data_IF_918022766069
#
_entry.id   IF_918022766069
#
_cell.length_a   1.000
_cell.length_b   1.000
_cell.length_c   1.000
_cell.angle_alpha   90.00
_cell.angle_beta   90.00
_cell.angle_gamma   90.00
#
_symmetry.space_group_name_H-M   'P 1'
#
loop_
_entity.id
_entity.type
_entity.pdbx_description
1 polymer ?
#
# COMPACT_ATOMS: atom_id res chain seq x y z
N UNK A 1 11.80 18.70 23.41
CA UNK A 1 10.33 18.63 23.35
C UNK A 1 9.68 17.54 23.90
N UNK A 2 8.44 17.81 23.87
CA UNK A 2 7.49 16.48 24.55
C UNK A 2 6.80 15.48 23.58
N UNK A 3 6.20 14.72 24.15
CA UNK A 3 5.37 13.47 23.23
C UNK A 3 3.88 14.43 22.34
N UNK A 4 3.49 15.14 23.07
CA UNK A 4 2.72 16.20 22.23
C UNK A 4 3.07 16.99 21.59
N UNK A 5 4.12 17.77 21.62
CA UNK A 5 4.67 18.57 21.00
C UNK A 5 5.42 18.03 19.82
N UNK A 6 5.92 16.53 20.00
CA UNK A 6 5.79 15.70 18.67
C UNK A 6 4.93 15.38 17.59
N UNK A 7 3.69 14.92 18.23
CA UNK A 7 2.32 14.66 17.15
C UNK A 7 1.95 15.72 16.81
N UNK A 8 1.66 16.84 17.64
CA UNK A 8 1.36 18.50 17.59
C UNK A 8 2.46 18.98 15.80
N UNK A 9 3.46 18.69 15.97
CA UNK A 9 4.43 18.69 14.34
C UNK A 9 4.01 18.43 13.36
N UNK A 10 3.67 16.99 13.74
CA UNK A 10 3.36 16.31 12.25
C UNK A 10 1.63 16.68 11.93
N UNK A 11 0.48 16.86 13.11
CA UNK A 11 -0.22 17.75 12.81
C UNK A 11 -0.31 19.11 12.25
N UNK A 12 0.51 19.81 12.46
CA UNK A 12 0.39 21.51 12.14
C UNK A 12 0.85 20.83 10.33
N UNK A 13 2.03 19.66 10.15
CA UNK A 13 2.20 20.03 8.58
C UNK A 13 0.77 19.04 8.00
N UNK A 14 0.02 18.13 8.43
CA UNK A 14 -0.46 17.28 7.56
C UNK A 14 -1.86 18.53 7.71
N UNK A 15 -2.32 19.52 8.06
CA UNK A 15 -3.12 20.78 7.75
C UNK A 15 -2.65 21.95 6.75
N UNK A 16 -1.32 21.32 6.86
CA UNK A 16 -0.65 22.98 5.79
C UNK A 16 -0.85 21.96 4.47
N UNK A 17 -0.83 20.55 4.33
CA UNK A 17 -0.37 19.64 3.07
C UNK A 17 -1.80 19.12 2.93
N UNK A 18 -2.92 19.43 2.60
CA UNK A 18 -4.04 18.70 2.54
C UNK A 18 -4.02 17.37 1.30
N UNK A 19 -3.06 18.27 0.54
CA UNK A 19 -3.20 17.21 -0.64
C UNK A 19 -2.30 15.82 -0.47
N UNK A 20 -1.87 15.84 0.69
CA UNK A 20 -0.82 14.55 1.30
C UNK A 20 -0.24 14.81 0.47
N UNK A 21 1.02 15.55 -0.15
CA UNK A 21 2.09 15.19 -0.84
C UNK A 21 3.32 14.99 0.23
N UNK A 22 3.92 13.73 0.05
CA UNK A 22 5.22 13.54 0.73
C UNK A 22 6.16 14.59 0.73
N UNK A 23 6.60 15.09 -0.66
CA UNK A 23 7.48 16.59 -0.61
C UNK A 23 7.27 17.17 -0.05
N UNK A 24 5.96 18.09 -0.03
CA UNK A 24 5.28 19.07 0.61
C UNK A 24 5.80 18.79 2.52
N UNK A 25 4.96 18.10 2.57
CA UNK A 25 5.01 17.23 4.09
C UNK A 25 6.18 17.12 4.99
N UNK A 26 7.52 16.64 4.21
CA UNK A 26 8.25 16.38 4.59
C UNK A 26 9.43 17.92 4.87
N UNK A 27 8.95 18.67 3.65
CA UNK A 27 9.44 20.02 3.87
C UNK A 27 8.83 20.55 4.61
N UNK A 28 7.63 20.66 5.40
CA UNK A 28 6.58 21.73 6.02
C UNK A 28 7.13 20.81 7.68
N UNK A 29 7.52 19.53 7.80
CA UNK A 29 7.72 19.10 9.11
C UNK A 29 9.52 19.69 9.55
N UNK A 30 9.98 19.51 8.03
CA UNK A 30 11.72 20.50 8.23
C UNK A 30 11.37 21.68 8.70
N UNK A 31 10.62 22.27 8.19
CA UNK A 31 10.37 24.34 8.87
C UNK A 31 10.29 23.73 10.24
N UNK A 32 9.03 23.55 10.10
CA UNK A 32 8.76 23.37 12.03
C UNK A 32 9.69 22.86 13.03
N UNK A 33 10.92 22.24 12.62
CA UNK A 33 12.12 21.53 13.43
C UNK A 33 13.29 22.66 13.48
N UNK A 34 13.45 23.31 12.21
CA UNK A 34 14.44 24.28 12.17
C UNK A 34 13.90 25.49 12.78
N UNK A 35 12.42 25.87 13.43
CA UNK A 35 12.79 26.85 14.58
C UNK A 35 13.08 26.61 15.68
N UNK A 36 12.83 24.93 16.21
CA UNK A 36 13.12 24.36 17.38
C UNK A 36 14.55 24.63 17.83
N UNK A 37 14.52 24.69 19.17
CA UNK A 37 16.18 24.13 19.89
C UNK A 37 16.79 23.10 19.24
N UNK A 38 18.02 23.01 19.17
CA UNK A 38 19.04 21.32 18.69
C UNK A 38 18.06 20.27 19.67
N UNK A 39 18.17 20.61 21.10
CA UNK A 39 17.74 19.51 22.28
C UNK A 39 16.53 18.58 21.73
N UNK A 40 15.69 19.87 21.38
CA UNK A 40 14.01 19.72 21.05
C UNK A 40 14.06 18.64 19.36
N UNK A 41 15.26 18.77 18.88
CA UNK A 41 15.26 18.04 17.34
C UNK A 41 16.23 17.09 17.28
N UNK A 42 16.26 16.60 18.32
CA UNK A 42 16.96 15.40 18.93
C UNK A 42 16.07 14.41 19.58
N UNK A 43 15.16 14.87 20.76
CA UNK A 43 14.12 14.23 21.52
C UNK A 43 13.04 13.75 20.15
N UNK A 44 13.05 15.06 19.50
CA UNK A 44 11.91 14.54 18.05
C UNK A 44 12.38 13.31 17.23
N UNK A 45 13.52 13.49 17.15
CA UNK A 45 14.05 11.79 16.46
C UNK A 45 14.27 10.28 17.62
N UNK A 46 14.32 11.14 18.71
CA UNK A 46 14.13 9.64 19.58
C UNK A 46 12.51 9.88 19.54
N UNK A 47 11.62 10.26 19.66
CA UNK A 47 10.01 9.95 19.46
C UNK A 47 9.76 9.63 18.30
N UNK A 48 10.28 10.14 17.42
CA UNK A 48 10.05 8.89 15.95
C UNK A 48 10.34 8.01 15.95
N UNK A 49 11.69 7.43 16.38
CA UNK A 49 11.89 6.09 16.55
C UNK A 49 11.60 5.19 17.41
N UNK A 50 11.26 5.81 18.79
CA UNK A 50 10.11 5.05 19.84
C UNK A 50 9.03 4.00 18.88
N UNK A 51 7.87 5.45 18.24
CA UNK A 51 6.92 5.05 17.69
C UNK A 51 7.18 4.34 16.71
N UNK A 52 7.80 4.39 15.79
CA UNK A 52 7.94 3.76 14.79
C UNK A 52 8.97 2.42 15.02
N UNK A 53 9.50 2.27 15.73
CA UNK A 53 10.32 0.61 16.31
C UNK A 53 8.97 -0.14 16.65
N UNK A 54 8.06 1.03 17.97
CA UNK A 54 6.57 0.53 18.13
C UNK A 54 5.93 -0.39 17.84
N UNK A 55 6.09 0.54 16.19
CA UNK A 55 4.87 -0.54 14.99
C UNK A 55 5.69 -1.68 14.83
N UNK A 56 6.61 -2.19 15.36
CA UNK A 56 7.44 -3.64 14.39
C UNK A 56 6.68 -4.43 14.74
N UNK A 57 5.49 -4.71 14.66
CA UNK A 57 4.47 -5.76 14.97
C UNK A 57 4.14 -6.89 13.94
N UNK A 58 4.32 -8.38 14.52
CA UNK A 58 3.90 -9.62 13.20
C UNK A 58 2.10 -8.87 12.44
N UNK A 59 1.12 -8.66 14.00
CA UNK A 59 0.39 -7.93 13.07
C UNK A 59 -0.23 -6.97 12.23
N UNK A 60 0.42 -5.85 12.26
CA UNK A 60 1.11 -4.72 11.67
C UNK A 60 1.45 -4.78 10.31
N UNK A 61 2.76 -6.14 10.43
CA UNK A 61 3.27 -6.52 8.94
C UNK A 61 2.42 -7.05 8.34
N UNK A 62 1.66 -7.89 9.01
CA UNK A 62 0.05 -8.75 7.94
C UNK A 62 -0.77 -7.52 7.63
N UNK A 63 -0.89 -6.89 8.01
CA UNK A 63 -1.79 -6.00 7.66
C UNK A 63 -1.25 -4.87 6.39
N UNK A 64 -0.37 -5.23 6.56
CA UNK A 64 0.38 -4.10 5.90
C UNK A 64 0.79 -4.64 4.02
N UNK A 65 1.08 -5.82 3.93
CA UNK A 65 1.10 -6.82 3.00
C UNK A 65 -0.43 -7.24 2.65
N UNK A 66 -1.27 -7.42 3.58
CA UNK A 66 -2.64 -7.64 2.97
C UNK A 66 -3.18 -6.58 2.44
N UNK A 67 -2.27 -4.85 2.53
CA UNK A 67 -2.57 -3.34 1.93
C UNK A 67 -1.75 -3.49 0.34
N UNK A 68 -1.12 -4.09 0.05
CA UNK A 68 -0.09 -4.38 -0.78
C UNK A 68 1.40 -3.71 -0.99
N UNK A 69 1.36 -3.78 0.51
CA UNK A 69 3.30 -3.36 0.79
C UNK A 69 3.86 -4.31 0.65
N UNK A 70 5.32 -4.17 -0.56
CA UNK A 70 5.78 -5.53 -0.28
C UNK A 70 6.48 -5.98 1.18
N UNK A 71 6.27 -7.49 1.10
CA UNK A 71 6.83 -8.10 2.11
C UNK A 71 8.07 -8.53 2.54
N UNK A 72 8.93 -7.18 2.03
CA UNK A 72 10.22 -7.32 2.43
C UNK A 72 10.64 -6.21 4.01
N UNK A 73 11.88 -6.36 4.16
CA UNK A 73 12.34 -5.59 5.50
C UNK A 73 12.32 -4.06 5.17
N UNK A 74 12.82 -3.73 4.01
CA UNK A 74 12.44 -2.14 3.38
C UNK A 74 10.89 -1.73 3.25
N UNK A 75 9.85 -2.62 2.84
CA UNK A 75 8.54 -1.90 2.55
C UNK A 75 8.24 -1.85 3.86
N UNK A 76 8.55 -2.40 4.49
CA UNK A 76 7.75 -2.87 5.76
C UNK A 76 8.46 -1.71 6.87
N UNK A 77 9.94 -0.88 6.98
CA UNK A 77 10.25 -0.23 7.45
C UNK A 77 9.47 1.52 7.03
N UNK A 78 9.58 1.50 5.48
CA UNK A 78 8.98 2.66 5.12
C UNK A 78 7.52 2.53 5.18
N UNK A 79 6.99 1.38 5.56
CA UNK A 79 5.54 1.67 6.20
C UNK A 79 5.38 1.86 7.51
N UNK A 80 6.06 1.47 8.21
CA UNK A 80 6.03 2.01 10.01
C UNK A 80 6.24 3.40 9.78
N UNK A 81 7.39 4.28 9.03
CA UNK A 81 7.44 5.25 8.82
C UNK A 81 6.77 6.22 8.26
N UNK A 82 5.65 5.90 7.37
CA UNK A 82 4.35 6.17 6.67
C UNK A 82 3.25 6.44 7.96
N UNK A 83 3.37 5.22 8.19
CA UNK A 83 2.35 5.11 9.41
C UNK A 83 2.13 6.48 10.86
N UNK A 84 3.44 6.91 10.81
CA UNK A 84 3.76 7.96 12.17
C UNK A 84 3.15 9.16 11.50
N UNK A 85 3.94 9.03 10.35
CA UNK A 85 2.84 10.56 9.15
C UNK A 85 1.77 10.62 8.79
N UNK A 86 0.81 9.65 9.69
CA UNK A 86 -0.45 9.48 9.58
C UNK A 86 -0.83 10.25 10.68
N UNK A 87 -0.15 10.32 11.97
CA UNK A 87 -0.67 11.64 13.04
C UNK A 87 -0.99 10.51 13.85
N UNK A 88 -1.03 11.20 15.46
CA UNK A 88 -1.85 10.06 16.37
C UNK A 88 -2.77 9.36 16.52
N UNK A 89 -3.71 9.94 16.01
CA UNK A 89 -4.55 9.26 15.84
C UNK A 89 -5.13 8.21 15.24
N UNK A 90 -4.88 8.39 13.57
CA UNK A 90 -4.69 7.18 13.04
C UNK A 90 -3.63 6.23 13.32
N UNK A 91 -2.25 6.51 13.97
CA UNK A 91 -1.55 5.60 13.99
C UNK A 91 -1.62 4.88 15.66
N UNK A 92 -2.08 5.65 16.29
CA UNK A 92 -2.80 4.43 17.51
C UNK A 92 -3.60 3.36 17.87
N UNK A 93 -4.68 4.24 16.25
CA UNK A 93 -5.81 3.15 16.22
C UNK A 93 -5.16 2.06 15.50
N UNK A 94 -4.74 2.13 14.08
CA UNK A 94 -3.98 0.85 13.42
C UNK A 94 -2.83 0.10 14.52
N UNK A 95 -2.70 0.70 15.46
CA UNK A 95 -1.58 -0.47 16.46
C UNK A 95 -2.50 -0.70 16.99
N UNK A 96 -3.53 -0.39 17.66
CA UNK A 96 -4.66 -1.80 18.33
C UNK A 96 -5.10 -2.19 17.67
N UNK A 97 -5.54 -1.55 16.49
CA UNK A 97 -6.73 -2.66 15.36
C UNK A 97 -6.27 -2.49 13.66
N UNK A 98 -5.33 -3.28 13.37
CA UNK A 98 -4.52 -3.12 11.96
C UNK A 98 -5.34 -2.89 11.06
N UNK A 99 -6.70 -3.62 11.07
CA UNK A 99 -7.83 -3.25 10.14
C UNK A 99 -8.41 -2.44 10.07
N UNK A 100 -8.16 -1.09 10.83
CA UNK A 100 -8.61 0.13 10.99
C UNK A 100 -8.04 0.80 9.50
N UNK A 101 -6.40 0.11 8.93
CA UNK A 101 -6.17 0.72 7.92
C UNK A 101 -6.90 0.67 6.46
N UNK A 102 -7.94 -0.21 6.85
CA UNK A 102 -9.32 -0.47 5.49
C UNK A 102 -9.45 1.36 5.23
N UNK A 103 -9.46 2.12 6.05
CA UNK A 103 -10.19 3.59 5.63
C UNK A 103 -9.23 4.53 5.34
N UNK A 104 -8.08 4.33 5.59
CA UNK A 104 -6.55 4.96 4.87
C UNK A 104 -5.57 4.04 4.74
N UNK A 105 -5.09 4.31 3.44
CA UNK A 105 -5.06 5.83 2.83
C UNK A 105 -5.45 5.96 1.78
N UNK A 106 -5.35 7.10 1.19
CA UNK A 106 -6.21 7.51 -0.18
C UNK A 106 -4.94 6.87 -1.58
N UNK A 107 -6.16 6.78 -2.72
CA UNK A 107 -5.29 6.49 -3.55
C UNK A 107 -3.87 6.99 -4.05
N UNK A 108 -2.97 6.09 -4.21
CA UNK A 108 -1.34 6.47 -4.55
C UNK A 108 -0.50 7.11 -3.77
N UNK A 109 -0.79 7.47 -2.48
CA UNK A 109 -0.10 7.97 -1.68
C UNK A 109 0.69 6.28 -1.41
N UNK A 110 1.81 5.61 -1.73
CA UNK A 110 2.73 4.77 -1.68
C UNK A 110 2.74 4.56 0.00
N UNK A 111 2.46 3.54 0.68
CA UNK A 111 2.22 3.58 2.05
C UNK A 111 4.13 2.98 2.35
N UNK A 112 4.75 4.17 1.91
CA UNK A 112 6.02 4.36 1.94
C UNK A 112 6.51 6.18 2.23
N UNK A 113 7.08 6.55 3.01
CA UNK A 113 7.39 7.73 3.02
C UNK A 113 9.05 7.79 3.83
N UNK A 114 10.00 7.04 3.11
CA UNK A 114 11.38 7.18 3.73
C UNK A 114 11.77 8.54 3.90
N UNK A 115 11.70 9.85 3.46
CA UNK A 115 11.92 11.15 3.48
C UNK A 115 11.68 11.44 4.76
N UNK A 116 11.02 11.10 5.46
CA UNK A 116 10.23 11.59 6.93
C UNK A 116 10.88 10.96 7.89
N UNK A 117 11.97 10.53 7.56
CA UNK A 117 13.46 10.04 8.55
C UNK A 117 13.98 10.81 8.60
N UNK A 118 14.29 11.71 7.41
CA UNK A 118 15.97 12.33 7.50
C UNK A 118 15.39 13.84 7.61
N UNK A 119 13.88 14.09 8.06
CA UNK A 119 13.44 15.96 8.47
C UNK A 119 14.15 16.29 9.40
N UNK A 120 14.33 15.34 10.96
CA UNK A 120 15.41 15.93 11.95
C UNK A 120 16.89 15.97 11.41
N UNK A 121 17.54 15.23 10.65
CA UNK A 121 18.84 14.89 10.62
C UNK A 121 19.38 16.30 9.54
N UNK A 122 18.39 16.49 8.40
CA UNK A 122 18.55 17.60 7.99
C UNK A 122 18.14 19.12 8.54
N UNK A 123 17.21 19.23 9.29
CA UNK A 123 16.33 20.14 10.31
C UNK A 123 18.17 20.75 11.55
N UNK A 124 18.48 19.29 12.13
CA UNK A 124 19.57 19.42 12.63
C UNK A 124 20.95 20.21 12.18
N UNK A 125 21.36 19.62 10.67
CA UNK A 125 22.40 19.95 10.16
C UNK A 125 22.30 21.50 9.80
N UNK A 126 21.29 21.88 9.23
CA UNK A 126 21.07 23.24 9.15
C UNK A 126 21.30 24.18 10.35
N UNK A 127 20.28 23.89 11.52
CA UNK A 127 20.39 24.92 12.61
C UNK A 127 21.55 24.97 13.06
N UNK A 128 22.62 23.88 13.30
CA UNK A 128 24.03 24.14 13.38
C UNK A 128 24.73 24.66 12.29
N UNK A 129 24.46 25.05 11.04
CA UNK A 129 25.22 25.77 10.08
C UNK A 129 26.72 24.94 9.69
N UNK A 130 26.48 23.70 9.31
CA UNK A 130 27.60 22.97 9.56
C UNK A 130 28.44 22.99 8.10
N UNK A 131 29.14 22.20 7.46
CA UNK A 131 29.31 21.90 6.17
C UNK A 131 29.51 20.31 5.78
N UNK A 132 28.84 20.60 4.34
CA UNK A 132 28.37 18.83 3.58
C UNK A 132 29.03 17.51 4.01
N UNK A 133 30.02 17.74 4.48
CA UNK A 133 30.96 16.02 4.35
C UNK A 133 30.96 15.37 5.64
N UNK A 134 30.14 15.66 7.12
CA UNK A 134 30.04 15.68 8.42
C UNK A 134 28.85 15.93 8.93
N UNK A 135 27.95 16.25 8.18
CA UNK A 135 26.98 16.27 8.95
C UNK A 135 25.95 15.33 9.26
N UNK A 136 25.50 14.94 8.50
CA UNK A 136 24.50 13.59 8.78
C UNK A 136 24.93 12.84 9.78
N UNK A 137 26.26 12.67 10.48
CA UNK A 137 27.27 11.69 11.99
C UNK A 137 26.65 12.60 12.65
N UNK A 138 26.81 13.78 13.05
CA UNK A 138 26.96 14.62 14.26
C UNK A 138 25.13 14.57 15.00
N UNK A 139 24.12 14.73 14.39
CA UNK A 139 22.98 13.98 14.97
C UNK A 139 23.24 12.86 15.72
N UNK A 140 23.48 11.73 14.93
CA UNK A 140 23.75 10.41 15.60
C UNK A 140 24.56 10.58 16.82
N UNK A 141 25.72 11.16 16.28
CA UNK A 141 27.43 11.39 17.38
C UNK A 141 26.18 12.44 18.84
N UNK A 142 25.50 13.39 18.34
CA UNK A 142 24.90 13.68 19.66
C UNK A 142 23.43 12.80 20.04
N UNK A 143 22.96 12.49 19.91
CA UNK A 143 22.24 11.03 20.40
C UNK A 143 23.08 9.73 21.43
N UNK A 144 24.39 9.62 20.87
CA UNK A 144 25.07 8.90 21.82
C UNK A 144 24.95 8.98 23.29
N UNK A 145 24.76 10.93 23.40
CA UNK A 145 25.15 11.61 24.97
C UNK A 145 23.31 12.08 25.31
N UNK A 146 22.30 11.95 24.36
CA UNK A 146 21.18 12.65 24.59
C UNK A 146 19.95 11.32 24.47
N UNK A 147 18.91 11.35 25.61
CA UNK A 147 17.85 10.45 25.37
C UNK A 147 16.79 10.83 26.53
N UNK A 148 15.69 10.58 25.43
CA UNK A 148 14.41 10.86 26.20
C UNK A 148 14.66 10.18 28.04
N UNK A 149 13.87 11.10 28.57
CA UNK A 149 14.03 10.86 30.38
C UNK A 149 12.99 9.47 30.35
N UNK A 150 13.06 9.06 31.24
CA UNK A 150 12.48 7.48 32.33
C UNK A 150 10.65 7.95 32.10
N UNK A 151 10.52 9.43 32.54
CA UNK A 151 9.38 10.08 32.81
C UNK A 151 8.28 10.03 30.76
N UNK A 152 9.03 10.12 29.86
CA UNK A 152 8.75 10.62 28.53
C UNK A 152 8.74 9.62 28.07
N UNK A 153 9.82 8.22 28.17
CA UNK A 153 9.37 7.02 28.16
C UNK A 153 8.12 6.10 28.46
N UNK A 154 7.81 6.44 30.08
CA UNK A 154 6.97 5.74 29.96
C UNK A 154 5.59 6.21 29.90
N UNK A 155 5.74 7.84 29.70
CA UNK A 155 4.11 8.13 29.50
C UNK A 155 3.77 8.01 27.56
N UNK A 156 5.10 7.35 26.95
CA UNK A 156 4.73 6.63 25.46
C UNK A 156 4.06 5.65 25.55
N UNK A 157 4.55 4.96 26.41
CA UNK A 157 4.60 3.29 26.47
C UNK A 157 3.22 3.22 27.40
N UNK A 158 2.46 4.15 28.00
CA UNK A 158 1.39 4.15 28.66
C UNK A 158 0.25 4.18 27.26
N UNK A 159 0.45 5.64 26.52
CA UNK A 159 -0.48 5.08 25.07
C UNK A 159 -0.40 4.32 23.94
N UNK A 160 0.53 3.65 24.01
CA UNK A 160 0.81 2.42 23.14
C UNK A 160 0.33 1.19 23.60
N UNK A 161 -1.15 1.13 22.82
CA UNK A 161 -1.97 -0.44 22.74
C UNK A 161 -1.15 -1.64 23.81
N UNK A 162 -1.90 -2.51 24.57
CA UNK A 162 -1.29 -3.27 25.37
C UNK A 162 -1.76 -4.81 25.27
N UNK A 163 -2.20 -5.09 24.19
CA UNK A 163 -3.09 -6.26 23.07
C UNK A 163 -1.18 -6.89 22.82
N UNK A 164 -1.35 -8.28 23.29
CA UNK A 164 0.10 -9.15 22.50
C UNK A 164 -0.05 -9.06 21.05
N UNK A 165 1.11 -9.08 20.40
CA UNK A 165 1.42 -9.31 19.31
C UNK A 165 1.27 -10.61 18.95
N UNK A 166 0.49 -10.87 17.73
CA UNK A 166 0.61 -12.46 16.75
C UNK A 166 1.69 -12.70 16.40
N UNK A 167 1.53 -14.62 16.46
CA UNK A 167 2.83 -15.34 16.38
C UNK A 167 3.35 -14.24 14.85
N UNK A 168 4.49 -14.47 14.17
CA UNK A 168 5.05 -14.08 13.31
C UNK A 168 5.08 -15.70 12.11
N UNK A 169 4.04 -15.05 10.76
CA UNK A 169 3.83 -16.08 9.90
C UNK A 169 3.52 -15.48 8.50
N UNK A 170 3.73 -16.24 7.30
CA UNK A 170 3.11 -15.65 6.01
C UNK A 170 1.54 -15.89 6.07
N UNK A 171 1.13 -14.05 6.04
CA UNK A 171 -0.15 -13.94 5.36
C UNK A 171 -0.54 -14.96 4.61
N UNK A 172 -2.13 -15.68 4.95
CA UNK A 172 -2.61 -16.37 4.10
C UNK A 172 -3.67 -15.57 2.53
N UNK A 173 -3.41 -15.91 1.65
CA UNK A 173 -4.02 -14.89 0.83
C UNK A 173 -5.26 -14.88 0.89
N UNK A 174 -6.22 -15.74 1.94
CA UNK A 174 -7.61 -15.16 2.70
C UNK A 174 -6.95 -15.19 4.04
N UNK A 175 -7.35 -13.84 3.85
CA UNK A 175 -6.89 -13.04 5.68
C UNK A 175 -8.54 -12.41 5.69
N UNK A 176 -9.17 -12.47 5.59
CA UNK A 176 -10.98 -12.14 5.40
C UNK A 176 -11.38 -12.57 7.20
N UNK A 177 -10.60 -13.12 7.55
CA UNK A 177 -10.95 -13.62 9.19
C UNK A 177 -10.45 -12.62 9.85
N UNK A 178 -9.35 -12.54 9.42
CA UNK A 178 -8.02 -11.77 10.49
C UNK A 178 -8.74 -10.05 10.41
N UNK A 179 -8.40 -9.96 8.64
CA UNK A 179 -8.32 -7.98 8.19
C UNK A 179 -9.88 -7.80 7.74
N UNK A 180 -11.50 -8.10 8.38
CA UNK A 180 -12.43 -8.16 7.38
C UNK A 180 -12.43 -6.86 6.44
N UNK A 181 -12.45 -5.91 7.18
CA UNK A 181 -12.57 -4.34 6.62
C UNK A 181 -11.17 -3.91 5.71
N UNK A 182 -10.39 -4.55 5.38
CA UNK A 182 -9.11 -4.84 4.34
C UNK A 182 -9.63 -5.62 3.66
N UNK A 183 -9.85 -6.71 3.93
CA UNK A 183 -10.32 -8.11 2.75
C UNK A 183 -10.99 -6.86 1.48
N UNK A 184 -12.64 -6.79 2.37
CA UNK A 184 -13.63 -5.89 1.74
C UNK A 184 -13.28 -5.08 0.63
N UNK A 185 -12.09 -4.12 1.32
CA UNK A 185 -11.31 -3.06 0.49
C UNK A 185 -10.55 -3.51 -0.72
N UNK A 186 -9.83 -4.83 -0.60
CA UNK A 186 -8.93 -5.09 -1.22
C UNK A 186 -9.40 -6.30 -2.40
N UNK A 187 -10.95 -6.56 -2.12
CA UNK A 187 -11.93 -7.18 -3.48
C UNK A 187 -12.90 -6.52 -3.73
N UNK A 188 -13.24 -5.32 -3.24
CA UNK A 188 -13.84 -4.26 -3.62
C UNK A 188 -13.35 -3.24 -4.92
N UNK A 189 -14.29 -3.28 -6.00
CA UNK A 189 -14.36 -1.78 -6.83
C UNK A 189 -13.59 -1.19 -6.25
N UNK A 190 -13.04 -0.18 -6.71
CA UNK A 190 -12.54 1.16 -6.71
C UNK A 190 -14.04 2.24 -6.60
N UNK A 191 -14.16 2.73 -5.17
CA UNK A 191 -15.19 3.73 -4.83
C UNK A 191 -15.20 4.74 -6.06
N UNK A 192 -13.92 5.15 -6.51
CA UNK A 192 -14.57 6.65 -7.88
C UNK A 192 -14.54 5.81 -9.14
N UNK A 193 -14.64 4.35 -9.53
CA UNK A 193 -15.34 4.36 -10.34
C UNK A 193 -16.76 3.89 -10.33
N UNK A 194 -17.54 3.34 -9.14
CA UNK A 194 -18.18 3.57 -8.70
C UNK A 194 -19.38 4.54 -8.93
N UNK A 195 -19.03 5.33 -7.84
CA UNK A 195 -19.10 6.99 -7.80
C UNK A 195 -19.26 7.39 -9.28
N UNK A 196 -18.15 7.48 -10.15
CA UNK A 196 -18.38 7.69 -11.46
C UNK A 196 -19.97 6.82 -12.65
N UNK A 197 -19.81 5.66 -12.38
CA UNK A 197 -20.87 4.59 -13.30
C UNK A 197 -21.90 5.17 -12.43
N UNK A 198 -22.64 5.39 -11.24
CA UNK A 198 -23.67 5.84 -10.79
C UNK A 198 -24.54 7.26 -11.49
N UNK A 199 -23.21 7.74 -11.47
CA UNK A 199 -23.57 9.01 -12.62
C UNK A 199 -23.84 8.97 -13.65
N UNK A 200 -23.80 7.69 -14.48
CA UNK A 200 -23.78 7.43 -15.87
C UNK A 200 -24.82 6.58 -15.81
N UNK A 201 -25.11 5.49 -14.55
CA UNK A 201 -26.34 4.43 -14.93
C UNK A 201 -27.54 4.78 -15.59
N UNK A 202 -28.11 5.88 -15.52
CA UNK A 202 -29.08 6.16 -16.59
C UNK A 202 -29.21 5.95 -18.19
N UNK A 203 -28.08 5.35 -18.41
CA UNK A 203 -27.76 6.16 -19.64
C UNK A 203 -27.56 4.14 -20.59
N UNK A 204 -26.95 3.10 -19.70
CA UNK A 204 -26.17 1.95 -20.40
C UNK A 204 -26.35 1.26 -18.68
N UNK A 205 -27.15 0.30 -18.61
CA UNK A 205 -27.62 -0.77 -17.29
C UNK A 205 -26.16 -1.74 -17.62
N UNK A 206 -25.03 -1.75 -17.46
CA UNK A 206 -23.90 -2.62 -17.22
C UNK A 206 -23.00 -2.29 -16.34
N UNK A 207 -23.74 -3.18 -15.25
CA UNK A 207 -22.86 -2.69 -14.10
C UNK A 207 -21.79 -4.14 -13.48
N UNK A 208 -20.59 -3.62 -13.10
CA UNK A 208 -19.44 -4.23 -12.10
C UNK A 208 -19.31 -5.77 -13.40
N UNK A 209 -18.79 -5.22 -14.99
CA UNK A 209 -18.13 -5.96 -15.71
C UNK A 209 -16.98 -5.21 -16.64
N UNK A 210 -15.97 -6.23 -16.64
CA UNK A 210 -14.56 -5.37 -17.12
C UNK A 210 -14.65 -6.13 -18.39
N UNK A 211 -14.09 -5.46 -19.80
CA UNK A 211 -14.08 -5.90 -21.38
C UNK A 211 -12.34 -5.84 -21.16
N UNK A 212 -12.70 -7.25 -22.09
CA UNK A 212 -10.73 -7.76 -22.62
C UNK A 212 -10.76 -8.08 -23.41
N UNK A 213 -9.97 -7.28 -23.95
CA UNK A 213 -9.08 -7.97 -25.47
C UNK A 213 -7.68 -8.89 -24.97
N UNK A 214 -7.97 -9.86 -25.36
CA UNK A 214 -6.65 -10.77 -25.36
C UNK A 214 -5.81 -10.87 -26.84
N UNK A 215 -4.49 -10.33 -26.78
CA UNK A 215 -3.65 -10.79 -28.13
C UNK A 215 -2.48 -11.45 -27.66
N UNK A 216 -2.86 -12.53 -28.84
CA UNK A 216 -1.66 -13.80 -28.91
C UNK A 216 -1.84 -14.53 -30.49
N UNK A 217 -0.49 -14.44 -30.66
CA UNK A 217 -0.15 -14.84 -31.16
C UNK A 217 -0.81 -14.26 -33.36
N UNK A 218 -1.02 -12.84 -33.07
CA UNK A 218 -1.61 -12.02 -33.71
C UNK A 218 -2.82 -12.07 -34.32
N UNK A 219 -3.34 -12.63 -33.10
CA UNK A 219 -5.41 -13.50 -33.12
C UNK A 219 -5.28 -12.18 -31.94
N UNK A 220 -6.56 -12.09 -32.04
CA UNK A 220 -7.47 -11.34 -30.82
C UNK A 220 -9.00 -12.01 -30.37
N UNK A 221 -9.17 -12.40 -29.16
CA UNK A 221 -10.66 -12.97 -28.09
C UNK A 221 -10.44 -11.67 -27.57
N UNK A 222 -12.11 -11.13 -27.37
CA UNK A 222 -12.74 -10.58 -26.38
C UNK A 222 -13.74 -11.30 -25.77
N UNK A 223 -13.33 -10.80 -24.21
CA UNK A 223 -13.99 -11.49 -23.40
C UNK A 223 -14.87 -10.45 -22.14
N UNK A 224 -16.07 -10.94 -21.60
CA UNK A 224 -16.34 -9.93 -20.52
C UNK A 224 -16.58 -10.80 -19.45
N UNK A 225 -16.07 -10.32 -18.08
CA UNK A 225 -15.95 -10.74 -16.80
C UNK A 225 -16.31 -9.61 -15.53
N UNK A 226 -16.60 -9.88 -14.22
CA UNK A 226 -16.49 -9.32 -13.36
C UNK A 226 -15.58 -8.49 -13.01
N UNK A 227 -16.23 -7.77 -12.90
CA UNK A 227 -14.51 -6.48 -12.36
C UNK A 227 -14.39 -6.28 -10.85
N UNK A 228 -13.36 -7.50 -10.60
CA UNK A 228 -13.15 -7.54 -9.56
C UNK A 228 -11.62 -7.85 -9.43
N UNK A 229 -10.35 -6.72 -8.02
CA UNK A 229 -9.35 -7.09 -8.85
C UNK A 229 -8.30 -8.68 -8.78
N UNK A 230 -9.67 -9.44 -7.69
CA UNK A 230 -8.83 -10.95 -7.76
C UNK A 230 -9.25 -11.58 -8.82
N UNK A 231 -10.75 -11.30 -9.80
CA UNK A 231 -10.81 -11.58 -10.91
C UNK A 231 -10.06 -10.97 -12.39
N UNK A 232 -9.91 -10.06 -12.43
CA UNK A 232 -8.63 -9.12 -12.91
C UNK A 232 -7.47 -10.26 -12.93
N UNK A 233 -6.93 -10.20 -11.18
CA UNK A 233 -5.44 -10.92 -11.49
C UNK A 233 -5.60 -12.31 -12.10
N UNK A 234 -6.73 -12.88 -11.54
CA UNK A 234 -6.43 -14.90 -11.74
C UNK A 234 -6.94 -14.87 -13.45
N UNK A 235 -7.21 -13.36 -14.37
CA UNK A 235 -7.91 -13.59 -15.47
C UNK A 235 -6.26 -13.07 -16.13
N UNK A 236 -5.84 -12.67 -15.86
CA UNK A 236 -4.31 -12.13 -15.97
C UNK A 236 -3.23 -13.55 -16.08
N UNK A 237 -3.47 -14.15 -15.42
CA UNK A 237 -2.66 -15.13 -14.52
C UNK A 237 -2.86 -16.33 -15.14
N UNK A 238 -4.17 -16.64 -15.45
CA UNK A 238 -4.11 -17.73 -16.10
C UNK A 238 -3.97 -17.50 -17.68
N UNK A 239 -2.88 -17.00 -18.37
CA UNK A 239 -3.08 -16.19 -19.80
C UNK A 239 -1.24 -15.91 -19.73
N UNK A 240 -0.46 -16.90 -19.38
CA UNK A 240 0.47 -16.42 -19.24
C UNK A 240 1.73 -16.47 -20.49
N UNK A 241 1.07 -16.87 -22.01
CA UNK A 241 0.68 -16.67 -23.07
C UNK A 241 0.87 -15.94 -24.30
N UNK A 242 -0.45 -14.98 -23.34
CA UNK A 242 -0.28 -13.71 -23.95
C UNK A 242 0.53 -13.25 -24.47
N UNK A 243 0.44 -12.04 -25.40
CA UNK A 243 1.41 -10.54 -25.94
C UNK A 243 0.69 -9.86 -25.41
N UNK A 244 -0.32 -9.74 -24.93
CA UNK A 244 -0.97 -8.37 -24.36
C UNK A 244 -2.37 -8.77 -23.97
N UNK A 245 -2.66 -8.31 -23.21
CA UNK A 245 -4.31 -8.18 -22.78
C UNK A 245 -4.75 -6.51 -22.23
N UNK A 246 -5.66 -6.13 -22.77
CA UNK A 246 -5.89 -4.75 -22.69
C UNK A 246 -7.45 -4.72 -22.11
N UNK A 247 -7.59 -4.41 -20.73
CA UNK A 247 -9.01 -4.01 -19.93
C UNK A 247 -9.48 -3.06 -19.81
N UNK A 248 -10.86 -2.88 -20.14
CA UNK A 248 -11.59 -1.44 -20.07
C UNK A 248 -12.76 -1.78 -19.92
N UNK A 249 -13.76 -0.57 -19.07
CA UNK A 249 -14.89 -0.14 -18.48
C UNK A 249 -15.84 -0.37 -19.25
N UNK A 250 -17.04 -0.13 -19.13
CA UNK A 250 -18.08 -0.27 -19.86
C UNK A 250 -17.96 1.10 -21.38
N UNK A 251 -17.30 2.00 -20.55
CA UNK A 251 -17.03 3.00 -21.37
C UNK A 251 -15.81 3.18 -22.36
N UNK A 252 -15.36 2.05 -23.12
CA UNK A 252 -14.17 1.96 -23.78
C UNK A 252 -13.14 2.45 -22.98
N UNK A 253 -12.93 2.66 -21.76
CA UNK A 253 -11.59 3.32 -20.91
C UNK A 253 -10.65 2.27 -20.47
N UNK A 254 -9.39 2.47 -20.42
CA UNK A 254 -8.30 1.62 -19.82
C UNK A 254 -8.49 1.75 -18.31
N UNK A 255 -8.40 0.39 -18.29
CA UNK A 255 -8.22 -0.25 -16.84
C UNK A 255 -6.92 -0.46 -16.49
N UNK A 256 -6.55 -1.04 -17.18
CA UNK A 256 -5.16 -1.32 -17.55
C UNK A 256 -4.63 -2.64 -18.45
N UNK A 257 -3.31 -2.60 -18.75
CA UNK A 257 -2.99 -3.29 -20.29
C UNK A 257 -1.83 -4.18 -19.21
N UNK A 258 -1.54 -5.23 -20.36
CA UNK A 258 -0.35 -5.96 -19.82
C UNK A 258 0.64 -5.79 -20.97
N UNK A 259 1.78 -6.41 -20.66
CA UNK A 259 3.04 -6.49 -21.79
C UNK A 259 3.45 -8.12 -21.14
N UNK A 260 3.42 -9.28 -22.13
CA UNK A 260 2.92 -10.47 -21.67
C UNK A 260 2.18 -10.62 -20.01
N UNK A 261 2.83 -11.09 -19.13
CA UNK A 261 1.74 -11.45 -18.24
C UNK A 261 1.83 -10.32 -17.31
N UNK A 262 2.85 -8.99 -17.28
CA UNK A 262 3.44 -8.29 -16.91
C UNK A 262 2.40 -7.05 -16.57
N UNK A 263 1.83 -6.09 -15.71
CA UNK A 263 1.08 -4.82 -16.06
C UNK A 263 1.67 -4.29 -16.44
N UNK A 264 1.36 -3.21 -17.56
CA UNK A 264 2.01 -1.98 -18.35
C UNK A 264 1.85 -0.80 -17.90
N UNK A 265 0.54 -0.69 -17.51
CA UNK A 265 0.01 0.62 -17.63
C UNK A 265 -1.66 0.24 -16.58
N UNK A 266 -1.53 1.46 -15.96
CA UNK A 266 -2.77 1.36 -14.73
C UNK A 266 -3.06 2.48 -14.27
N UNK A 267 -3.80 3.42 -15.00
CA UNK A 267 -4.42 4.84 -14.59
C UNK A 267 -4.44 4.51 -13.12
N UNK A 268 -5.80 4.37 -12.34
CA UNK A 268 -6.07 3.79 -11.29
C UNK A 268 -4.62 2.92 -10.30
N UNK A 269 -4.10 4.04 -9.23
CA UNK A 269 -3.09 3.59 -8.43
C UNK A 269 -3.28 2.47 -7.64
N UNK A 270 -4.49 3.04 -7.35
CA UNK A 270 -5.24 1.83 -6.25
C UNK A 270 -5.65 0.49 -6.68
N UNK A 271 -6.65 0.80 -8.06
CA UNK A 271 -6.58 -0.62 -8.38
C UNK A 271 -5.41 -1.72 -9.26
N UNK A 272 -3.98 -0.55 -9.32
CA UNK A 272 -2.72 -1.24 -9.79
C UNK A 272 -2.68 -2.07 -8.94
N UNK A 273 -2.59 -1.15 -7.15
CA UNK A 273 -2.18 -2.05 -5.70
C UNK A 273 -3.25 -3.61 -5.54
N UNK A 274 -4.55 -3.38 -5.61
CA UNK A 274 -5.19 -4.09 -5.86
C UNK A 274 -4.89 -5.56 -6.49
N UNK A 275 -4.59 -5.27 -7.82
CA UNK A 275 -4.68 -6.69 -8.88
C UNK A 275 -3.33 -7.06 -8.39
N UNK A 276 -2.01 -6.34 -8.19
CA UNK A 276 -0.81 -6.95 -8.13
C UNK A 276 -1.02 -7.43 -7.39
N UNK A 277 -1.63 -7.47 -5.32
CA UNK A 277 -1.85 -8.18 -4.58
C UNK A 277 -2.01 -9.30 -4.90
N UNK A 278 -2.88 -10.09 -5.73
CA UNK A 278 -3.78 -10.87 -5.75
C UNK A 278 -2.55 -12.07 -7.43
N UNK A 279 -2.41 -11.02 -8.13
CA UNK A 279 -1.39 -11.36 -9.35
C UNK A 279 -0.19 -11.84 -9.09
N UNK A 280 0.20 -11.02 -8.44
CA UNK A 280 2.27 -11.87 -7.72
C UNK A 280 2.21 -12.69 -7.48
N UNK A 281 1.25 -13.59 -6.29
CA UNK A 281 1.87 -14.85 -5.99
C UNK A 281 0.92 -15.72 -7.40
N UNK A 282 0.62 -15.61 -8.26
CA UNK A 282 -0.11 -16.10 -9.17
C UNK A 282 1.44 -16.31 -10.50
N UNK A 283 1.60 -15.21 -10.68
CA UNK A 283 3.15 -15.24 -11.62
C UNK A 283 4.78 -15.53 -10.97
N UNK A 284 4.78 -16.04 -9.53
CA UNK A 284 5.71 -15.83 -9.00
C UNK A 284 5.62 -17.98 -8.70
N UNK A 285 4.16 -18.28 -8.83
CA UNK A 285 4.16 -19.76 -8.60
C UNK A 285 3.84 -20.26 -7.64
N UNK A 286 3.29 -19.23 -6.58
CA UNK A 286 2.78 -19.62 -5.43
C UNK A 286 1.94 -20.16 -5.19
N UNK A 287 0.80 -19.70 -5.93
CA UNK A 287 -0.86 -20.03 -5.89
C UNK A 287 -0.90 -20.41 -7.60
N UNK A 288 -2.22 -20.87 -7.81
CA UNK A 288 -2.58 -21.29 -9.36
C UNK A 288 -3.67 -20.03 -9.34
N UNK A 289 -3.91 -19.69 -11.12
CA UNK A 289 -4.94 -18.94 -10.74
C UNK A 289 -6.37 -19.50 -10.40
N UNK A 290 -7.13 -18.73 -10.12
CA UNK A 290 -8.62 -19.79 -9.90
C UNK A 290 -9.10 -19.05 -10.86
N UNK A 291 -10.55 -20.20 -10.91
CA UNK A 291 -11.25 -20.63 -12.50
C UNK A 291 -12.26 -18.56 -12.31
N UNK A 292 -11.95 -17.82 -13.39
CA UNK A 292 -12.90 -16.64 -13.58
C UNK A 292 -13.89 -17.33 -14.13
N UNK A 293 -15.26 -16.73 -14.45
CA UNK A 293 -16.08 -16.85 -14.95
C UNK A 293 -16.16 -15.51 -16.14
N UNK A 294 -16.01 -16.40 -17.38
CA UNK A 294 -16.19 -14.65 -18.37
C UNK A 294 -16.90 -15.28 -19.49
N UNK A 295 -17.58 -14.62 -20.47
CA UNK A 295 -18.03 -14.83 -21.98
C UNK A 295 -17.33 -14.34 -22.73
N UNK A 296 -16.73 -14.96 -23.82
CA UNK A 296 -16.54 -14.99 -25.30
C UNK A 296 -17.42 -14.23 -25.56
N UNK A 297 -16.66 -13.27 -26.71
CA UNK A 297 -17.92 -12.51 -27.27
C UNK A 297 -17.00 -11.92 -28.78
N UNK A 298 -16.28 -12.79 -28.81
CA UNK A 298 -15.86 -13.35 -30.05
C UNK A 298 -16.21 -14.24 -30.74
N UNK A 299 -16.87 -14.31 -31.44
CA UNK A 299 -17.90 -15.80 -31.41
C UNK A 299 -17.38 -16.81 -31.88
N UNK A 300 -16.85 -17.58 -30.91
CA UNK A 300 -16.79 -19.12 -31.02
C UNK A 300 -16.97 -19.59 -29.44
N UNK A 301 -17.92 -20.65 -29.36
CA UNK A 301 -18.91 -20.61 -28.08
C UNK A 301 -17.14 -21.77 -27.65
N UNK A 302 -16.98 -21.26 -25.90
CA UNK A 302 -16.46 -21.82 -25.06
C UNK A 302 -16.05 -24.00 -24.95
N UNK A 303 -15.01 -24.27 -25.38
CA UNK A 303 -14.64 -25.83 -25.03
C UNK A 303 -15.27 -25.87 -23.57
N UNK A 304 -16.01 -26.50 -23.13
CA UNK A 304 -16.65 -26.92 -22.23
C UNK A 304 -15.16 -28.05 -21.77
N UNK A 305 -14.37 -27.63 -20.40
CA UNK A 305 -13.43 -28.44 -19.90
C UNK A 305 -13.82 -29.31 -18.85
N UNK A 306 -14.84 -30.04 -19.09
CA UNK A 306 -15.09 -30.95 -18.21
C UNK A 306 -14.10 -31.75 -17.80
N UNK A 307 -14.51 -31.81 -16.20
CA UNK A 307 -13.46 -32.23 -15.21
C UNK A 307 -13.04 -33.63 -15.58
N UNK A 308 -11.71 -34.03 -16.14
CA UNK A 308 -10.88 -34.95 -15.51
C UNK A 308 -9.45 -35.45 -15.77
N UNK A 309 -8.67 -36.10 -14.77
CA UNK A 309 -7.72 -36.54 -14.83
C UNK A 309 -6.21 -35.46 -15.03
N UNK A 310 -5.40 -35.60 -13.91
CA UNK A 310 -4.31 -35.12 -13.88
C UNK A 310 -2.73 -35.56 -14.76
N UNK A 311 -2.16 -34.67 -15.35
CA UNK A 311 -0.37 -34.95 -15.56
C UNK A 311 0.29 -33.56 -15.37
N UNK A 312 0.66 -33.32 -14.61
CA UNK A 312 1.43 -32.02 -14.45
C UNK A 312 2.24 -32.09 -16.03
N UNK A 313 1.80 -30.95 -17.29
CA UNK A 313 3.10 -30.34 -17.21
C UNK A 313 2.63 -29.33 -17.99
N UNK A 314 3.33 -27.99 -17.43
CA UNK A 314 3.32 -27.02 -18.26
C UNK A 314 3.39 -27.11 -19.55
N UNK A 315 2.64 -26.22 -20.84
CA UNK A 315 3.20 -25.93 -21.82
C UNK A 315 4.43 -25.16 -21.70
N UNK A 316 5.55 -25.41 -22.95
CA UNK A 316 6.51 -24.74 -23.25
C UNK A 316 5.65 -23.18 -23.61
N UNK A 317 5.93 -22.13 -23.35
CA UNK A 317 6.45 -20.80 -24.31
C UNK A 317 7.07 -21.23 -25.52
#
# INVERSE_FOLDING_TARGET
MTKEEFWSTIETARQAVPDGSQSMMAEQIYRELLQKPPEDILDWNLYFYEYRDAACRNDLQAASTALGVPATSDGFLDFRTWLVAQGKEIYLAAIDNPDTLAKDPHIGAEMSFPSFADCAVDAYAEKLSLADEEERRRLYNALNHHKLTDQSLNELQRELPQHPDISSGQLLLDYSAQFPNIWERMTSRSPELRAMEDKFDYFIPIRDVVYAAVYQNGSCAEYRFPDTPRDIANFIGSRPCADEIVLTDTLDRLLLDTRGSIIYSCPDKELLAKVTHFLVPIQTGEIQPEPVLYECLSGQEPCQQSSNDGLTMKPPC
#
